data_IF_375417934051
#
_entry.id   IF_375417934051
#
_cell.length_a   1.000
_cell.length_b   1.000
_cell.length_c   1.000
_cell.angle_alpha   90.00
_cell.angle_beta   90.00
_cell.angle_gamma   90.00
#
_symmetry.space_group_name_H-M   'P 1'
#
loop_
_entity.id
_entity.type
_entity.pdbx_description
1 polymer ?
#
# COMPACT_ATOMS: atom_id res chain seq x y z
N UNK A 1 -8.44 -10.22 16.03
CA UNK A 1 -7.58 -9.72 15.07
C UNK A 1 -7.56 -10.26 13.71
N UNK A 2 -7.39 -9.38 12.57
CA UNK A 2 -7.18 -10.38 11.10
C UNK A 2 -5.67 -10.78 11.01
N UNK A 3 -5.64 -12.08 11.02
CA UNK A 3 -4.45 -12.93 10.59
C UNK A 3 -4.01 -12.41 9.67
N UNK A 4 -4.47 -11.48 8.83
CA UNK A 4 -4.06 -11.66 7.27
C UNK A 4 -4.96 -10.59 6.48
N UNK A 5 -4.70 -10.00 5.44
CA UNK A 5 -5.19 -8.56 4.85
C UNK A 5 -6.78 -9.26 4.48
N UNK A 6 -6.20 -10.66 3.69
CA UNK A 6 -7.83 -10.89 3.44
C UNK A 6 -9.10 -11.29 4.32
N UNK A 7 -8.21 -11.65 5.72
CA UNK A 7 -8.89 -11.84 6.50
C UNK A 7 -10.09 -10.32 7.12
N UNK A 8 -9.40 -9.10 7.00
CA UNK A 8 -9.84 -7.96 6.65
C UNK A 8 -11.52 -7.12 5.55
N UNK A 9 -10.92 -8.16 4.22
CA UNK A 9 -11.73 -7.90 3.32
C UNK A 9 -13.04 -8.61 3.61
N UNK A 10 -12.84 -9.84 4.35
CA UNK A 10 -13.93 -11.27 4.23
C UNK A 10 -15.13 -10.42 5.75
N UNK A 11 -14.33 -9.71 6.37
CA UNK A 11 -15.24 -9.27 7.41
C UNK A 11 -15.89 -7.83 6.67
N UNK A 12 -15.15 -6.68 5.81
CA UNK A 12 -15.74 -5.94 5.25
C UNK A 12 -17.32 -6.41 4.40
N UNK A 13 -16.77 -7.70 3.81
CA UNK A 13 -17.58 -7.90 2.88
C UNK A 13 -18.91 -8.84 3.93
N UNK A 14 -18.93 -9.43 4.93
CA UNK A 14 -19.69 -9.93 6.06
C UNK A 14 -20.72 -8.71 6.23
N UNK A 15 -19.93 -7.51 7.08
CA UNK A 15 -20.99 -6.55 7.17
C UNK A 15 -21.49 -5.87 6.94
N UNK A 16 -21.12 -5.73 5.20
CA UNK A 16 -21.65 -5.26 4.41
C UNK A 16 -23.32 -5.83 3.77
N UNK A 17 -23.56 -7.39 3.75
CA UNK A 17 -24.18 -8.41 3.72
C UNK A 17 -25.21 -8.84 5.42
N UNK A 18 -24.52 -8.11 5.75
CA UNK A 18 -25.35 -8.03 7.48
C UNK A 18 -26.08 -6.72 7.62
N UNK A 19 -25.44 -5.66 6.61
CA UNK A 19 -26.13 -4.14 6.76
C UNK A 19 -25.50 -3.30 8.45
N UNK A 20 -24.73 -4.08 8.55
CA UNK A 20 -23.82 -3.88 10.00
C UNK A 20 -22.92 -2.99 9.80
N UNK A 21 -22.84 -2.28 10.95
CA UNK A 21 -21.77 -1.30 10.83
C UNK A 21 -20.05 -1.90 11.27
N UNK A 22 -18.71 -2.12 10.68
CA UNK A 22 -17.91 -2.61 11.17
C UNK A 22 -16.59 -1.81 11.32
N UNK A 23 -15.44 -1.61 11.68
CA UNK A 23 -14.09 -0.89 12.30
C UNK A 23 -13.07 -2.00 11.88
N UNK A 24 -12.17 -1.80 11.08
CA UNK A 24 -11.30 -2.39 10.37
C UNK A 24 -9.76 -1.52 10.47
N UNK A 25 -8.86 -2.32 10.31
CA UNK A 25 -7.42 -1.77 9.70
C UNK A 25 -7.66 -2.10 8.50
N UNK A 26 -7.34 -0.18 8.07
CA UNK A 26 -6.91 -0.31 6.41
C UNK A 26 -6.10 1.00 6.31
N UNK A 27 -5.70 0.66 5.10
CA UNK A 27 -4.83 1.96 4.43
C UNK A 27 -5.29 2.47 3.34
N UNK A 28 -4.62 3.42 2.71
CA UNK A 28 -4.32 4.76 1.46
C UNK A 28 -3.15 4.67 1.17
N UNK A 29 -2.34 4.03 -0.57
CA UNK A 29 -3.90 3.59 -1.12
C UNK A 29 -3.96 2.09 -1.29
N UNK A 30 -4.74 1.66 -1.05
CA UNK A 30 -5.30 0.04 -1.81
C UNK A 30 -6.60 0.37 -2.57
N UNK A 31 -7.03 -1.06 -3.00
CA UNK A 31 -8.26 -1.49 -3.63
C UNK A 31 -9.64 -0.69 -3.21
N UNK A 32 -9.62 -0.64 -1.95
CA UNK A 32 -10.81 -0.04 -1.46
C UNK A 32 -10.89 1.45 -1.17
N UNK A 33 -9.92 2.14 -1.89
CA UNK A 33 -10.08 3.76 -2.10
C UNK A 33 -11.52 4.14 -2.54
N UNK A 34 -11.68 3.17 -3.74
CA UNK A 34 -12.91 3.34 -4.84
C UNK A 34 -14.26 3.28 -4.10
N UNK A 35 -14.78 2.21 -2.80
CA UNK A 35 -15.38 1.44 -2.58
C UNK A 35 -16.28 2.63 -1.29
N UNK A 36 -15.25 3.76 -0.93
CA UNK A 36 -16.41 4.59 -0.02
C UNK A 36 -15.56 4.03 1.30
N UNK A 37 -15.03 4.66 2.07
CA UNK A 37 -14.35 4.31 3.24
C UNK A 37 -14.09 6.09 4.19
N UNK A 38 -14.59 5.63 5.46
CA UNK A 38 -13.65 7.06 6.25
C UNK A 38 -12.79 6.40 7.05
N UNK A 39 -11.35 7.08 7.78
CA UNK A 39 -10.85 6.56 7.99
C UNK A 39 -11.13 7.23 9.64
N UNK A 40 -10.91 6.50 10.84
CA UNK A 40 -11.08 7.56 11.86
C UNK A 40 -9.82 8.35 12.28
N UNK A 41 -10.89 9.77 12.70
CA UNK A 41 -9.76 10.45 13.02
C UNK A 41 -9.48 11.19 14.64
N UNK A 42 -7.91 10.13 14.54
CA UNK A 42 -7.51 10.20 16.09
C UNK A 42 -6.51 11.79 16.44
N UNK A 43 -5.96 11.63 17.58
CA UNK A 43 -5.32 12.79 17.58
C UNK A 43 -4.16 12.25 16.65
N UNK A 44 -3.63 13.98 16.10
CA UNK A 44 -2.57 14.37 14.74
C UNK A 44 -1.22 13.20 15.32
N UNK A 45 -0.65 12.46 14.79
CA UNK A 45 0.46 12.51 14.70
C UNK A 45 2.03 13.47 15.04
N UNK A 46 2.60 13.13 15.87
CA UNK A 46 4.04 13.85 16.17
C UNK A 46 4.72 12.97 16.08
N UNK A 47 6.34 13.32 16.02
CA UNK A 47 7.20 12.81 16.40
C UNK A 47 7.50 12.58 17.60
N UNK A 48 7.77 11.33 18.63
CA UNK A 48 8.09 10.98 19.76
C UNK A 48 6.83 10.16 20.39
N UNK A 49 5.68 10.74 19.47
CA UNK A 49 4.65 9.84 20.15
C UNK A 49 4.13 8.35 20.38
N UNK A 50 5.02 7.61 19.29
CA UNK A 50 5.21 6.23 19.63
C UNK A 50 5.60 6.11 21.05
N UNK A 51 5.27 4.69 21.58
CA UNK A 51 5.95 3.87 22.30
C UNK A 51 7.43 3.28 22.21
N UNK A 52 8.20 2.87 21.00
CA UNK A 52 9.15 3.07 20.06
C UNK A 52 10.64 4.27 20.46
N UNK A 53 9.69 5.88 20.53
CA UNK A 53 9.98 6.52 20.34
C UNK A 53 9.79 7.69 21.80
N UNK A 54 9.29 6.94 22.65
CA UNK A 54 9.17 7.22 24.23
C UNK A 54 7.98 8.21 24.62
N UNK A 55 7.06 8.26 23.71
CA UNK A 55 5.12 8.30 23.53
C UNK A 55 5.08 7.80 24.33
N UNK A 56 3.52 7.95 24.62
CA UNK A 56 2.24 7.22 24.91
C UNK A 56 1.56 6.44 24.24
N UNK A 57 1.67 6.31 22.87
CA UNK A 57 0.71 5.92 21.82
C UNK A 57 -0.62 6.56 21.23
N UNK A 58 -1.21 7.82 22.38
CA UNK A 58 -1.59 8.88 21.92
C UNK A 58 -2.17 9.29 20.97
N UNK A 59 -1.74 8.86 19.75
CA UNK A 59 -2.03 9.50 18.20
C UNK A 59 -2.37 8.10 17.31
N UNK A 60 -2.55 9.00 16.16
CA UNK A 60 -3.31 8.54 14.76
C UNK A 60 -1.59 7.67 14.21
N UNK A 61 -2.27 6.80 12.67
CA UNK A 61 -0.45 7.06 11.85
C UNK A 61 -0.41 8.06 11.43
N UNK A 62 0.89 8.39 11.22
CA UNK A 62 1.52 9.38 10.23
C UNK A 62 1.09 9.62 8.79
N UNK A 63 0.59 10.41 8.55
CA UNK A 63 0.07 10.92 6.99
C UNK A 63 1.42 10.89 6.31
N UNK A 64 1.48 10.41 5.47
CA UNK A 64 3.22 10.34 4.61
C UNK A 64 3.41 9.56 3.38
N UNK A 65 4.80 9.49 3.45
CA UNK A 65 5.76 8.99 2.21
C UNK A 65 5.35 7.28 2.03
N UNK A 66 5.54 6.65 0.66
CA UNK A 66 6.03 5.49 0.63
C UNK A 66 7.56 5.40 0.48
N UNK A 67 8.55 4.95 1.12
CA UNK A 67 9.65 5.27 0.90
C UNK A 67 10.00 3.81 0.50
N UNK A 68 11.28 3.63 -0.57
CA UNK A 68 12.27 2.64 -1.26
C UNK A 68 13.87 2.80 -0.25
N UNK A 69 14.04 1.43 -0.40
CA UNK A 69 15.58 1.76 0.51
C UNK A 69 15.84 0.40 -0.01
N UNK A 70 17.12 0.24 -0.33
CA UNK A 70 18.07 -0.36 -0.88
C UNK A 70 19.14 -0.53 0.05
N UNK A 71 19.78 -1.97 -0.03
CA UNK A 71 21.29 -1.93 0.64
C UNK A 71 22.62 -1.26 0.00
N UNK A 72 23.17 -0.28 0.71
CA UNK A 72 24.53 0.19 0.22
C UNK A 72 25.33 -0.53 -1.00
N UNK A 73 25.17 -1.93 -0.48
CA UNK A 73 26.42 -3.06 -1.02
C UNK A 73 25.83 -3.43 -3.05
N UNK A 74 24.31 -3.03 -2.81
CA UNK A 74 23.53 -3.50 -4.06
C UNK A 74 23.58 -2.42 -4.90
N UNK A 75 23.79 -1.05 -4.46
CA UNK A 75 23.94 0.21 -5.33
C UNK A 75 25.35 0.01 -5.96
N UNK A 76 26.29 -0.48 -5.51
CA UNK A 76 27.73 -0.72 -6.23
C UNK A 76 27.49 -1.85 -6.65
N UNK A 77 26.92 -2.90 -6.63
CA UNK A 77 27.52 -4.49 -7.27
C UNK A 77 26.10 -3.97 -8.47
N UNK A 78 25.01 -3.29 -8.66
CA UNK A 78 23.78 -3.60 -9.07
C UNK A 78 23.81 -1.83 -10.47
N UNK A 79 24.50 -1.02 -10.44
CA UNK A 79 24.17 0.27 -10.28
C UNK A 79 23.21 1.10 -11.30
N UNK A 80 23.42 0.10 -12.62
CA UNK A 80 22.03 0.49 -13.63
C UNK A 80 20.56 0.16 -12.49
N UNK A 81 20.67 -1.04 -11.91
CA UNK A 81 18.89 -1.12 -11.27
C UNK A 81 19.11 -0.36 -10.44
N UNK A 82 19.73 0.03 -9.79
CA UNK A 82 19.63 1.02 -8.62
C UNK A 82 19.46 2.31 -9.36
N UNK A 83 19.90 2.68 -10.00
CA UNK A 83 19.37 4.07 -11.16
C UNK A 83 18.13 3.95 -11.36
N UNK A 84 17.30 2.61 -12.27
CA UNK A 84 15.81 2.41 -12.43
C UNK A 84 15.14 2.54 -11.14
N UNK A 85 15.57 1.61 -9.71
CA UNK A 85 14.75 1.84 -8.70
C UNK A 85 14.78 3.00 -7.95
N UNK A 86 15.70 3.40 -7.94
CA UNK A 86 15.68 5.32 -7.90
C UNK A 86 14.44 5.91 -9.23
N UNK A 87 14.55 5.70 -9.98
CA UNK A 87 13.40 6.35 -10.56
C UNK A 87 12.00 6.12 -10.54
N UNK A 88 12.28 4.38 -9.95
CA UNK A 88 10.87 3.83 -9.89
C UNK A 88 9.48 4.54 -9.14
N UNK A 89 8.16 5.51 -9.31
CA UNK A 89 7.65 5.77 -8.49
C UNK A 89 6.23 5.69 -8.87
N UNK A 90 5.08 5.27 -8.15
CA UNK A 90 3.58 5.07 -8.30
C UNK A 90 2.99 5.29 -7.37
N UNK A 91 1.87 5.98 -8.35
CA UNK A 91 0.83 7.25 -8.00
C UNK A 91 0.22 6.11 -7.03
N UNK A 92 -0.81 6.95 -5.85
CA UNK A 92 -1.84 6.61 -5.18
C UNK A 92 -2.86 5.29 -6.31
N UNK A 93 -3.38 6.10 -7.50
CA UNK A 93 -4.44 5.32 -8.53
C UNK A 93 -3.32 3.35 -9.02
N UNK A 94 -2.48 3.76 -8.90
CA UNK A 94 -1.35 3.04 -10.13
C UNK A 94 -1.44 1.51 -8.67
N UNK A 95 -1.04 2.67 -7.37
CA UNK A 95 -0.78 0.94 -6.02
C UNK A 95 -2.38 0.37 -5.97
N UNK A 96 -3.38 1.41 -6.14
CA UNK A 96 -4.94 1.12 -5.48
C UNK A 96 -5.21 -0.05 -6.68
N UNK A 97 -4.94 0.53 -8.13
CA UNK A 97 -5.06 -0.52 -9.33
C UNK A 97 -4.57 -2.07 -9.46
N UNK A 98 -2.85 -2.22 -8.67
CA UNK A 98 -2.47 -2.79 -8.58
C UNK A 98 -2.77 -3.97 -7.19
N UNK A 99 -3.51 -3.66 -6.21
CA UNK A 99 -4.10 -4.18 -5.40
C UNK A 99 -5.09 -4.56 -5.83
N UNK A 100 -6.11 -4.17 -6.38
CA UNK A 100 -7.29 -4.65 -7.14
C UNK A 100 -7.04 -5.83 -8.40
N UNK A 101 -5.78 -5.74 -8.64
CA UNK A 101 -5.73 -7.22 -9.76
C UNK A 101 -5.90 -8.33 -8.59
N UNK A 102 -5.10 -8.27 -7.38
CA UNK A 102 -4.90 -9.75 -6.50
C UNK A 102 -6.16 -10.02 -5.77
N UNK A 103 -6.88 -8.60 -4.80
CA UNK A 103 -7.94 -8.62 -4.51
C UNK A 103 -9.38 -8.80 -4.61
N UNK A 104 -9.75 -8.57 -5.92
CA UNK A 104 -10.60 -8.38 -6.53
C UNK A 104 -11.00 -9.19 -7.78
N UNK A 105 -9.63 -8.98 -8.86
CA UNK A 105 -10.07 -10.07 -9.55
C UNK A 105 -8.86 -11.58 -9.42
N UNK A 106 -8.42 -11.73 -8.58
CA UNK A 106 -7.59 -12.51 -7.83
C UNK A 106 -7.03 -13.13 -8.65
N UNK A 107 -6.02 -12.78 -9.22
CA UNK A 107 -5.09 -12.75 -9.61
C UNK A 107 -3.94 -13.33 -8.84
N UNK A 108 -2.81 -14.47 -9.52
CA UNK A 108 -1.76 -14.59 -8.83
C UNK A 108 -0.87 -13.15 -8.85
N UNK A 109 0.21 -13.21 -7.61
CA UNK A 109 1.05 -11.91 -7.68
C UNK A 109 2.11 -12.00 -9.16
N UNK A 110 2.37 -12.86 -9.41
CA UNK A 110 3.11 -12.98 -10.87
C UNK A 110 2.38 -12.64 -12.30
N UNK A 111 0.61 -13.20 -12.52
CA UNK A 111 -0.12 -12.55 -13.12
C UNK A 111 -0.10 -11.10 -12.76
N UNK A 112 -0.46 -10.93 -11.87
CA UNK A 112 -1.41 -9.25 -12.21
C UNK A 112 0.18 -8.86 -12.21
N UNK A 113 1.50 -8.78 -11.83
CA UNK A 113 2.74 -8.25 -11.73
C UNK A 113 2.88 -8.38 -13.66
N UNK A 114 2.71 -9.46 -14.44
CA UNK A 114 2.90 -9.50 -15.61
C UNK A 114 1.85 -8.62 -16.57
N UNK A 115 0.61 -8.64 -16.43
CA UNK A 115 -0.50 -7.96 -16.76
C UNK A 115 -0.19 -6.36 -16.09
N UNK A 116 0.02 -5.97 -15.58
CA UNK A 116 0.53 -4.51 -15.32
C UNK A 116 1.47 -3.99 -16.03
N UNK A 117 2.49 -4.98 -15.97
CA UNK A 117 3.97 -4.36 -16.95
C UNK A 117 3.41 -4.17 -18.46
N UNK A 118 2.32 -5.14 -19.11
CA UNK A 118 1.73 -5.16 -20.21
C UNK A 118 1.08 -4.11 -20.71
N UNK A 119 0.45 -3.54 -19.41
CA UNK A 119 -0.60 -2.44 -19.57
C UNK A 119 -0.08 -1.06 -19.41
N UNK A 120 0.91 -0.73 -18.52
CA UNK A 120 1.69 -0.05 -18.27
C UNK A 120 3.06 0.71 -19.02
N UNK A 121 3.48 -0.05 -19.98
CA UNK A 121 4.66 -0.07 -20.79
C UNK A 121 5.19 1.38 -21.09
N UNK A 122 4.02 2.56 -20.45
CA UNK A 122 4.50 3.97 -20.74
C UNK A 122 5.35 4.42 -19.46
N UNK A 123 4.63 3.92 -18.65
CA UNK A 123 4.80 3.99 -17.21
C UNK A 123 6.29 3.86 -16.81
N UNK A 124 6.42 2.38 -16.62
CA UNK A 124 7.87 1.71 -16.76
C UNK A 124 9.28 1.96 -17.62
N UNK A 125 8.74 2.38 -18.73
CA UNK A 125 9.90 2.63 -19.61
C UNK A 125 10.39 3.15 -18.93
N UNK A 126 9.56 4.92 -18.27
CA UNK A 126 10.13 5.96 -17.82
C UNK A 126 11.15 5.48 -17.07
N UNK A 127 11.14 4.93 -15.94
CA UNK A 127 12.68 4.49 -15.10
C UNK A 127 13.62 4.39 -15.67
N UNK A 128 13.62 3.20 -16.73
CA UNK A 128 14.75 2.95 -17.14
C UNK A 128 15.57 3.73 -18.28
N UNK A 129 15.09 4.71 -18.60
CA UNK A 129 15.70 5.76 -19.45
C UNK A 129 15.97 6.82 -18.06
#
# INVERSE_FOLDING_TARGET
>A
FAGSADALWAELAAAEKEGRGTIIFNWTPNFTDGAGFTFIDFPPYTDGCRPVDGGDGACGSPDGYLKKAVSEKWTKTHPKAAAVFKKMAFTTGQIGAMAALVDVDKMSHEDAGKKWLADNEKVWKAFTK
#
